data_IF_782625038042
#
_entry.id   IF_782625038042
#
_cell.length_a   1.000
_cell.length_b   1.000
_cell.length_c   1.000
_cell.angle_alpha   90.00
_cell.angle_beta   90.00
_cell.angle_gamma   90.00
#
_symmetry.space_group_name_H-M   'P 1'
#
loop_
_entity.id
_entity.type
_entity.pdbx_description
1 polymer ?
#
# COMPACT_ATOMS: atom_id res chain seq x y z
N UNK A 1 -25.46 -9.30 -7.25
CA UNK A 1 -24.32 -10.37 -7.31
C UNK A 1 -23.51 -9.26 -6.41
N UNK A 2 -22.90 -9.49 -5.24
CA UNK A 2 -21.71 -9.02 -4.53
C UNK A 2 -20.40 -9.13 -4.83
N UNK A 3 -19.46 -8.22 -5.67
CA UNK A 3 -18.21 -8.58 -5.67
C UNK A 3 -17.62 -8.79 -5.28
N UNK A 4 -16.96 -10.49 -4.69
CA UNK A 4 -15.88 -11.26 -4.07
C UNK A 4 -14.52 -9.80 -4.10
N UNK A 5 -14.18 -9.29 -3.04
CA UNK A 5 -12.75 -8.64 -3.45
C UNK A 5 -11.73 -9.69 -2.80
N UNK A 6 -10.59 -10.34 -4.31
CA UNK A 6 -9.69 -10.93 -3.46
C UNK A 6 -8.63 -9.80 -2.63
N UNK A 7 -8.52 -10.29 -1.46
CA UNK A 7 -7.27 -9.44 -0.24
C UNK A 7 -6.19 -9.58 -0.90
N UNK A 8 -5.63 -11.00 -1.25
CA UNK A 8 -4.46 -11.17 -2.08
C UNK A 8 -4.34 -9.89 -2.72
N UNK A 9 -5.06 -10.32 -4.16
CA UNK A 9 -4.92 -9.12 -5.08
C UNK A 9 -4.55 -8.17 -4.36
N UNK A 10 -5.68 -7.51 -4.01
CA UNK A 10 -5.78 -6.18 -3.42
C UNK A 10 -3.80 -5.72 -3.02
N UNK A 11 -4.10 -6.70 -2.10
CA UNK A 11 -2.10 -6.39 -1.05
C UNK A 11 -1.21 -6.49 -2.40
N UNK A 12 -1.45 -7.12 -3.34
CA UNK A 12 -0.49 -6.94 -4.59
C UNK A 12 -0.14 -5.97 -5.36
N UNK A 13 -1.46 -5.35 -5.46
CA UNK A 13 -1.64 -4.01 -6.41
C UNK A 13 -1.40 -3.32 -5.30
N UNK A 14 -1.50 -3.16 -3.85
CA UNK A 14 -1.17 -1.76 -2.97
C UNK A 14 0.70 -1.88 -3.00
N UNK A 15 0.99 -3.05 -2.62
CA UNK A 15 2.96 -3.16 -2.68
C UNK A 15 3.31 -2.73 -3.76
N UNK A 16 2.49 -3.12 -5.01
CA UNK A 16 3.27 -2.56 -6.39
C UNK A 16 3.56 -0.86 -7.07
N UNK A 17 2.32 -0.23 -6.14
CA UNK A 17 2.27 1.23 -6.09
C UNK A 17 3.32 1.90 -5.46
N UNK A 18 3.96 1.25 -4.46
CA UNK A 18 5.02 1.68 -3.72
C UNK A 18 6.16 1.18 -4.48
N UNK A 19 6.55 0.62 -5.01
CA UNK A 19 7.41 0.41 -6.11
C UNK A 19 7.41 0.94 -7.47
N UNK A 20 6.23 1.49 -8.17
CA UNK A 20 6.15 2.16 -8.88
C UNK A 20 7.05 3.20 -9.30
N UNK A 21 8.39 3.38 -10.35
CA UNK A 21 9.00 3.84 -10.86
C UNK A 21 8.83 5.44 -11.74
N UNK A 22 7.22 5.01 -12.22
CA UNK A 22 6.88 5.81 -13.66
C UNK A 22 5.90 6.56 -12.97
N UNK A 23 5.84 8.30 -12.57
CA UNK A 23 5.13 8.93 -12.10
C UNK A 23 3.45 9.03 -12.69
N UNK A 24 3.26 8.22 -14.05
CA UNK A 24 1.94 8.83 -14.44
C UNK A 24 1.10 7.37 -13.94
N UNK A 25 2.07 6.24 -13.87
CA UNK A 25 1.21 4.96 -13.48
C UNK A 25 1.90 5.17 -12.14
N UNK A 26 2.14 5.32 -11.23
CA UNK A 26 2.15 5.47 -9.43
C UNK A 26 0.75 6.44 -9.40
N UNK A 27 0.64 7.15 -10.42
CA UNK A 27 -0.64 8.43 -9.77
C UNK A 27 -1.78 7.12 -10.37
N UNK A 28 -1.85 6.70 -11.60
CA UNK A 28 -3.12 5.83 -11.92
C UNK A 28 -3.01 4.43 -11.08
N UNK A 29 -2.43 4.19 -10.33
CA UNK A 29 -2.26 3.14 -9.28
C UNK A 29 -3.25 3.64 -7.90
N UNK A 30 -2.51 4.54 -7.73
CA UNK A 30 -3.13 5.78 -6.55
C UNK A 30 -4.22 5.39 -6.41
N UNK A 31 -5.31 6.41 -7.94
CA UNK A 31 -6.64 6.34 -8.56
C UNK A 31 -7.61 5.07 -8.44
N UNK A 32 -7.11 3.93 -8.71
CA UNK A 32 -7.15 2.81 -9.14
C UNK A 32 -7.23 2.23 -7.30
N UNK A 33 -6.55 2.50 -6.40
CA UNK A 33 -6.98 2.19 -4.96
C UNK A 33 -7.14 2.37 -4.09
N UNK A 34 -7.42 4.05 -4.19
CA UNK A 34 -8.30 5.08 -3.25
C UNK A 34 -8.77 5.09 -3.59
N UNK A 35 -10.66 5.70 -2.78
CA UNK A 35 -11.53 6.85 -3.11
C UNK A 35 -10.46 8.17 -3.32
N UNK A 36 -11.61 9.13 -4.01
CA UNK A 36 -10.58 10.66 -3.82
C UNK A 36 -10.68 11.45 -2.93
N UNK A 37 -11.04 11.18 -2.14
CA UNK A 37 -11.10 11.71 -0.30
C UNK A 37 -10.12 10.07 0.69
N UNK A 38 -9.47 9.68 -0.02
CA UNK A 38 -9.07 8.51 0.74
C UNK A 38 -8.02 8.85 1.86
N UNK A 39 -7.84 8.13 2.52
CA UNK A 39 -6.93 8.30 3.64
C UNK A 39 -5.57 7.62 4.36
N UNK A 40 -4.59 8.14 4.53
CA UNK A 40 -3.41 6.96 4.82
C UNK A 40 -2.83 7.73 6.20
N UNK A 41 -2.50 6.72 7.27
CA UNK A 41 -2.27 7.36 8.70
C UNK A 41 -0.58 6.36 8.51
N UNK A 42 0.04 6.87 9.31
CA UNK A 42 1.35 6.03 9.51
C UNK A 42 2.01 7.11 10.52
N UNK A 43 2.25 6.55 11.99
CA UNK A 43 2.92 7.45 13.07
C UNK A 43 2.08 8.48 13.40
N UNK A 44 2.92 9.53 13.13
CA UNK A 44 2.15 11.26 13.53
C UNK A 44 1.86 11.34 11.82
N UNK A 45 2.09 10.53 10.89
CA UNK A 45 1.88 11.26 9.48
C UNK A 45 0.02 11.03 9.49
N UNK A 46 -1.07 12.32 8.91
CA UNK A 46 -1.99 11.94 8.45
C UNK A 46 -2.03 12.44 6.87
N UNK A 47 -2.15 11.22 5.51
CA UNK A 47 -2.70 11.73 4.64
C UNK A 47 -3.89 11.65 3.53
N UNK A 48 -4.41 12.71 3.01
CA UNK A 48 -5.66 12.54 2.71
C UNK A 48 -5.44 13.00 1.52
N UNK A 49 -6.33 12.43 0.41
CA UNK A 49 -6.42 12.59 -1.21
C UNK A 49 -5.35 12.62 -2.06
N UNK A 50 -5.59 11.98 -2.94
CA UNK A 50 -4.66 11.75 -4.23
C UNK A 50 -3.68 12.24 -4.09
N UNK A 51 -3.65 13.82 -4.68
CA UNK A 51 -1.88 14.86 -4.01
C UNK A 51 -1.30 14.37 -3.01
N UNK A 52 -1.81 13.97 -1.90
CA UNK A 52 -1.25 13.85 -0.81
C UNK A 52 -0.92 12.74 -0.49
N UNK A 53 -1.56 11.45 -1.16
CA UNK A 53 -1.04 10.09 -0.97
C UNK A 53 -0.19 10.12 -2.27
N UNK A 54 0.18 10.40 -3.27
CA UNK A 54 1.08 10.37 -4.60
C UNK A 54 2.53 10.93 -3.73
N UNK A 55 2.83 12.18 -3.16
CA UNK A 55 4.35 12.34 -2.64
C UNK A 55 4.18 11.61 -1.61
N UNK A 56 3.92 11.06 -0.58
CA UNK A 56 4.01 10.00 0.42
C UNK A 56 4.59 8.81 -0.39
N UNK A 57 3.45 8.14 -1.60
CA UNK A 57 4.48 6.90 -1.85
C UNK A 57 5.36 7.50 -2.90
N UNK A 58 5.50 8.32 -3.34
CA UNK A 58 6.52 8.77 -4.15
C UNK A 58 8.03 8.90 -2.86
N UNK A 59 7.86 9.62 -1.93
CA UNK A 59 8.80 9.93 -0.80
C UNK A 59 9.39 8.48 -0.41
N UNK A 60 8.57 7.76 -0.15
CA UNK A 60 8.69 6.34 0.02
C UNK A 60 9.45 5.43 -0.93
N UNK A 61 8.86 5.76 -2.24
CA UNK A 61 9.44 5.04 -3.34
C UNK A 61 10.99 5.57 -3.42
N UNK A 62 11.11 6.70 -3.46
CA UNK A 62 12.92 7.73 -3.58
C UNK A 62 13.79 7.16 -2.57
N UNK A 63 12.99 7.14 -1.38
CA UNK A 63 14.03 6.97 -0.21
C UNK A 63 14.44 5.41 0.01
N UNK A 64 13.33 4.69 -0.27
CA UNK A 64 13.90 3.07 0.24
C UNK A 64 13.74 2.25 -1.06
N UNK A 65 13.48 2.58 -2.14
CA UNK A 65 13.58 1.91 -3.72
C UNK A 65 14.55 2.07 -4.24
N UNK A 66 14.30 3.66 -4.04
CA UNK A 66 15.10 3.78 -5.40
C UNK A 66 17.00 4.20 -5.03
N UNK A 67 16.73 4.98 -3.90
CA UNK A 67 18.33 5.52 -3.30
C UNK A 67 19.08 4.20 -2.63
N UNK A 68 18.28 3.69 -1.34
CA UNK A 68 18.57 2.61 -0.72
C UNK A 68 18.65 1.22 -1.52
N UNK A 69 17.76 0.58 -2.93
CA UNK A 69 18.06 -0.15 -3.18
C UNK A 69 17.25 -1.22 -2.91
N UNK A 70 15.83 -1.21 -2.37
CA UNK A 70 15.35 -2.06 -1.81
C UNK A 70 14.15 -1.90 -2.82
N UNK A 71 13.00 -3.38 -2.61
CA UNK A 71 12.06 -3.99 -3.06
C UNK A 71 10.68 -3.97 -1.75
N UNK A 72 9.21 -3.53 -2.28
CA UNK A 72 8.38 -4.01 -1.27
C UNK A 72 7.32 -5.39 -1.82
N UNK A 73 7.22 -6.24 -1.02
CA UNK A 73 6.41 -7.29 -1.23
C UNK A 73 4.95 -7.69 -0.17
N UNK A 74 3.89 -7.57 -0.36
CA UNK A 74 2.78 -8.21 0.50
C UNK A 74 3.40 -9.76 0.68
N UNK A 75 3.43 -9.75 1.84
CA UNK A 75 3.11 -11.14 2.45
C UNK A 75 1.43 -12.12 1.99
N UNK A 76 1.73 -13.29 2.06
CA UNK A 76 1.09 -14.17 1.21
C UNK A 76 -0.04 -14.49 2.71
N UNK A 77 -0.19 -13.18 3.58
CA UNK A 77 -1.26 -13.63 4.54
C UNK A 77 -2.52 -11.96 4.44
N UNK A 78 -2.92 -12.02 3.11
CA UNK A 78 -4.01 -10.69 3.11
C UNK A 78 -5.37 -11.35 3.77
N UNK A 79 -6.26 -11.17 4.37
CA UNK A 79 -7.34 -11.18 4.72
C UNK A 79 -8.43 -10.12 4.62
N UNK A 80 -9.71 -10.81 4.21
CA UNK A 80 -10.55 -9.67 4.29
C UNK A 80 -11.69 -10.04 5.26
N UNK A 81 -12.34 -9.54 5.95
CA UNK A 81 -13.40 -9.38 6.98
C UNK A 81 -14.14 -8.17 6.75
N UNK A 82 -15.67 -8.41 6.53
CA UNK A 82 -16.62 -7.63 5.62
C UNK A 82 -15.62 -6.75 4.67
N UNK A 83 -15.58 -5.46 5.40
CA UNK A 83 -15.34 -4.31 4.65
C UNK A 83 -13.59 -3.83 5.23
N UNK A 84 -13.13 -4.64 5.58
CA UNK A 84 -12.20 -4.54 6.37
C UNK A 84 -10.83 -5.42 5.52
N UNK A 85 -10.02 -5.32 5.24
CA UNK A 85 -8.76 -5.75 4.86
C UNK A 85 -7.58 -5.54 5.14
N UNK A 86 -6.63 -6.62 5.82
CA UNK A 86 -5.36 -6.78 6.33
C UNK A 86 -4.31 -7.33 5.59
N UNK A 87 -2.91 -7.13 5.61
CA UNK A 87 -1.82 -8.01 4.96
C UNK A 87 -0.89 -7.50 5.75
N UNK A 88 0.18 -8.09 5.71
CA UNK A 88 2.02 -7.31 6.34
C UNK A 88 2.47 -7.41 4.75
N UNK A 89 3.47 -6.31 4.95
CA UNK A 89 4.46 -6.23 3.99
C UNK A 89 5.61 -6.32 4.52
N UNK A 90 6.38 -6.48 3.58
CA UNK A 90 8.09 -6.84 3.75
C UNK A 90 8.98 -5.88 3.06
N UNK A 91 9.79 -5.36 3.12
CA UNK A 91 11.24 -4.77 2.90
C UNK A 91 12.42 -5.20 2.69
N UNK A 92 12.80 -5.12 1.20
CA UNK A 92 13.76 -6.80 1.35
C UNK A 92 14.94 -5.86 0.01
N UNK A 93 16.04 -6.36 -0.21
CA UNK A 93 17.46 -5.68 -1.05
C UNK A 93 16.23 -6.09 -2.40
N UNK A 94 16.65 -5.28 -3.19
CA UNK A 94 16.02 -5.79 -4.70
C UNK A 94 16.52 -7.03 -5.26
N UNK A 95 18.05 -7.57 -5.09
CA UNK A 95 18.43 -8.73 -5.20
C UNK A 95 18.75 -10.30 -4.69
N UNK A 96 18.07 -10.25 -3.09
CA UNK A 96 17.57 -10.74 -2.28
C UNK A 96 16.20 -11.19 -1.55
N UNK A 97 16.00 -12.32 -0.86
CA UNK A 97 15.22 -12.41 0.46
C UNK A 97 15.14 -12.19 1.64
N UNK A 98 16.11 -11.65 2.20
CA UNK A 98 16.47 -11.20 3.47
C UNK A 98 15.14 -10.18 3.81
N UNK A 99 15.04 -10.35 4.91
CA UNK A 99 13.48 -8.97 5.16
C UNK A 99 14.08 -7.93 6.07
N UNK A 100 14.27 -7.24 5.60
CA UNK A 100 15.04 -5.85 6.35
C UNK A 100 14.20 -5.46 7.21
N UNK A 101 12.25 -5.19 6.96
CA UNK A 101 11.61 -4.62 7.61
C UNK A 101 10.48 -5.57 7.19
N UNK A 102 8.82 -4.88 7.76
CA UNK A 102 7.64 -5.24 8.06
C UNK A 102 6.82 -4.84 8.62
N UNK A 103 5.87 -4.38 8.28
CA UNK A 103 4.53 -3.52 8.88
C UNK A 103 3.41 -4.46 8.57
N UNK A 104 2.12 -3.89 9.18
CA UNK A 104 0.86 -4.13 9.31
C UNK A 104 0.07 -2.96 8.59
N UNK A 105 -1.16 -3.49 7.13
CA UNK A 105 -1.42 -2.97 6.75
C UNK A 105 -3.23 -3.16 7.17
N UNK A 106 -3.63 -2.36 7.57
CA UNK A 106 -5.21 -2.31 7.90
C UNK A 106 -6.04 -1.79 7.05
N UNK A 107 -7.00 -2.05 6.17
CA UNK A 107 -7.75 -0.83 4.94
C UNK A 107 -8.96 -1.28 5.41
N UNK A 108 -9.71 -0.14 5.20
CA UNK A 108 -11.35 0.15 4.96
C UNK A 108 -11.60 -0.02 3.65
N UNK A 109 -12.16 -0.43 3.01
CA UNK A 109 -12.30 -0.54 1.26
C UNK A 109 -14.54 -0.03 1.35
N UNK A 110 -14.64 0.62 0.31
CA UNK A 110 -15.99 0.69 -0.54
C UNK A 110 -16.51 -0.71 -0.97
N UNK A 111 -17.41 -0.35 -1.31
CA UNK A 111 -18.41 -2.04 -2.12
C UNK A 111 -17.70 -2.39 -3.02
N UNK A 112 -16.66 -1.11 -3.67
CA UNK A 112 -15.83 -1.64 -5.11
C UNK A 112 -14.78 -2.08 -4.44
N UNK A 113 -14.38 -2.38 -3.05
CA UNK A 113 -13.05 -2.62 -3.02
C UNK A 113 -11.93 -1.85 -3.21
N UNK A 114 -12.08 -0.15 -3.26
CA UNK A 114 -11.46 0.89 -2.92
C UNK A 114 -11.02 1.60 -1.87
N UNK A 115 -10.05 1.73 -1.43
CA UNK A 115 -9.36 2.04 0.23
C UNK A 115 -10.11 3.15 0.31
N UNK A 116 -11.13 3.59 1.48
CA UNK A 116 -11.51 4.74 2.50
C UNK A 116 -10.47 5.06 3.24
N UNK A 117 -9.65 4.22 3.72
CA UNK A 117 -8.77 4.67 4.76
C UNK A 117 -7.85 3.80 4.82
N UNK A 118 -6.45 3.84 5.00
CA UNK A 118 -4.94 2.97 5.21
C UNK A 118 -4.71 3.20 6.61
N UNK A 119 -4.27 2.13 7.41
CA UNK A 119 -4.14 2.06 8.92
C UNK A 119 -2.53 1.45 8.47
N UNK A 120 -1.45 1.94 8.67
CA UNK A 120 0.18 1.20 8.41
C UNK A 120 0.68 1.51 9.57
N UNK A 121 1.18 0.53 10.26
CA UNK A 121 1.81 0.01 11.48
C UNK A 121 3.17 -0.27 11.26
N UNK A 122 4.18 0.28 11.81
CA UNK A 122 5.39 -0.41 11.13
C UNK A 122 5.92 -0.64 13.02
N UNK A 123 6.48 -1.65 13.65
CA UNK A 123 6.88 -2.47 14.65
C UNK A 123 8.09 -0.97 14.95
N UNK A 124 8.21 -0.28 16.27
CA UNK A 124 8.98 0.28 16.77
C UNK A 124 10.70 -0.08 16.93
#
# INVERSE_FOLDING_TARGET
MTRFLDAQALADRYVAAWNETDSERRRAAITALWVPDGRHYVGERAVRGYEALEERVRGSHEKNVRDDGNRFRAALNARLLHDVVTFRWEMLPADGDTVLATGLEVLTVDAEGRILVDYQFVPA
#
